data_IF_966617763657
#
_entry.id   IF_966617763657
#
_cell.length_a   1.000
_cell.length_b   1.000
_cell.length_c   1.000
_cell.angle_alpha   90.00
_cell.angle_beta   90.00
_cell.angle_gamma   90.00
#
_symmetry.space_group_name_H-M   'P 1'
#
loop_
_entity.id
_entity.type
_entity.pdbx_description
1 polymer ?
#
# COMPACT_ATOMS: atom_id res chain seq x y z
N UNK A 1 7.39 -18.14 13.20
CA UNK A 1 6.32 -16.78 13.31
C UNK A 1 5.79 -16.64 14.75
N UNK A 2 6.28 -15.02 15.21
CA UNK A 2 5.75 -14.61 16.06
C UNK A 2 4.72 -14.35 16.44
N UNK A 3 3.60 -14.46 17.75
CA UNK A 3 2.71 -14.39 18.05
C UNK A 3 2.78 -12.60 17.52
N UNK A 4 3.35 -11.98 17.42
CA UNK A 4 3.31 -10.50 17.04
C UNK A 4 2.55 -10.32 15.63
N UNK A 5 2.93 -11.23 14.26
CA UNK A 5 2.76 -11.49 13.43
C UNK A 5 1.39 -12.09 12.90
N UNK A 6 0.93 -12.75 13.60
CA UNK A 6 -0.41 -13.46 13.19
C UNK A 6 -2.01 -12.72 12.96
N UNK A 7 -2.80 -12.96 11.87
CA UNK A 7 -3.82 -12.16 11.82
C UNK A 7 -4.91 -12.96 12.52
N UNK A 8 -5.05 -12.01 13.77
CA UNK A 8 -6.18 -12.93 15.11
C UNK A 8 -7.82 -12.63 14.36
N UNK A 9 -7.69 -11.70 13.43
CA UNK A 9 -9.73 -11.53 12.60
C UNK A 9 -10.28 -10.57 13.51
N UNK A 10 -9.31 -9.41 14.30
CA UNK A 10 -9.99 -8.03 14.90
C UNK A 10 -10.24 -7.17 14.02
N UNK A 11 -11.48 -6.34 14.11
CA UNK A 11 -11.67 -5.13 13.62
C UNK A 11 -10.79 -4.31 12.49
N UNK A 12 -9.78 -4.18 13.47
CA UNK A 12 -8.71 -3.04 12.54
C UNK A 12 -7.90 -3.73 11.85
N UNK A 13 -7.33 -5.16 12.01
CA UNK A 13 -6.76 -5.91 11.05
C UNK A 13 -7.41 -5.63 9.86
N UNK A 14 -6.20 -5.08 8.90
CA UNK A 14 -6.25 -5.44 7.69
C UNK A 14 -6.10 -6.81 6.79
N UNK A 15 -7.17 -8.05 6.22
CA UNK A 15 -6.09 -8.90 5.58
C UNK A 15 -5.16 -8.79 4.43
N UNK A 16 -5.43 -7.82 3.82
CA UNK A 16 -5.03 -7.51 2.54
C UNK A 16 -3.53 -7.25 2.70
N UNK A 17 -2.87 -6.49 3.52
CA UNK A 17 -1.89 -6.07 4.24
C UNK A 17 -0.91 -7.35 5.37
N UNK A 18 -2.01 -8.43 5.82
CA UNK A 18 -1.84 -9.51 6.28
C UNK A 18 -1.13 -10.22 5.20
N UNK A 19 -1.14 -10.51 4.05
CA UNK A 19 -1.69 -10.91 2.56
C UNK A 19 -0.07 -10.88 1.90
N UNK A 20 -0.21 -9.88 2.43
CA UNK A 20 1.23 -9.22 1.35
C UNK A 20 2.70 -9.22 2.16
N UNK A 21 2.38 -9.61 3.75
CA UNK A 21 3.48 -9.73 4.63
C UNK A 21 3.75 -11.25 4.70
N UNK A 22 2.26 -12.22 4.35
CA UNK A 22 2.87 -13.24 4.01
C UNK A 22 3.75 -13.87 2.74
N UNK A 23 3.22 -13.20 1.40
CA UNK A 23 3.40 -13.75 0.10
C UNK A 23 5.18 -12.88 0.38
N UNK A 24 5.71 -11.88 1.14
CA UNK A 24 6.67 -11.33 1.40
C UNK A 24 7.62 -12.36 2.06
N UNK A 25 7.57 -13.20 3.06
CA UNK A 25 7.62 -14.41 3.45
C UNK A 25 7.90 -15.10 2.81
N UNK A 26 7.21 -15.44 2.16
CA UNK A 26 7.08 -17.05 0.80
C UNK A 26 8.43 -17.16 0.01
N UNK A 27 8.61 -15.50 -0.39
CA UNK A 27 9.53 -14.94 -1.31
C UNK A 27 11.11 -14.98 -0.46
N UNK A 28 10.97 -14.74 0.73
CA UNK A 28 12.40 -15.08 1.00
C UNK A 28 13.08 -16.31 1.36
N UNK A 29 12.06 -17.42 1.27
CA UNK A 29 12.31 -18.80 1.27
C UNK A 29 12.49 -19.43 -0.28
N UNK A 30 14.15 -19.90 -0.69
CA UNK A 30 13.76 -20.32 -1.70
C UNK A 30 14.09 -22.27 -1.50
N UNK A 31 12.67 -22.32 -2.12
CA UNK A 31 12.17 -23.28 -2.18
C UNK A 31 12.14 -24.24 -3.38
N UNK A 32 13.38 -25.23 -3.92
CA UNK A 32 13.39 -25.25 -5.09
C UNK A 32 12.46 -26.56 -5.43
N UNK A 33 11.11 -26.60 -6.39
CA UNK A 33 10.41 -27.81 -6.60
C UNK A 33 9.06 -27.62 -5.94
N UNK A 34 8.83 -26.46 -4.93
CA UNK A 34 7.63 -26.85 -4.13
C UNK A 34 6.38 -25.76 -5.17
N UNK A 35 5.63 -25.82 -5.28
CA UNK A 35 4.70 -25.01 -5.83
C UNK A 35 3.57 -23.76 -5.06
N UNK A 36 4.38 -22.49 -5.26
CA UNK A 36 3.94 -20.98 -4.65
C UNK A 36 2.85 -21.36 -3.74
N UNK A 37 1.83 -22.11 -4.61
CA UNK A 37 0.39 -22.35 -3.70
C UNK A 37 0.57 -23.50 -2.91
N UNK A 38 1.05 -24.49 -3.02
CA UNK A 38 1.31 -25.55 -2.01
C UNK A 38 1.64 -24.45 -0.52
N UNK A 39 3.15 -24.20 -1.17
CA UNK A 39 3.33 -23.65 0.31
C UNK A 39 3.22 -22.42 0.70
N UNK A 40 1.92 -21.78 0.29
CA UNK A 40 1.15 -20.40 1.10
C UNK A 40 0.14 -20.97 1.47
N UNK A 41 -0.63 -22.22 0.99
CA UNK A 41 -1.46 -23.11 1.44
C UNK A 41 -0.93 -23.57 2.73
N UNK A 42 -0.01 -24.13 3.05
CA UNK A 42 0.96 -25.17 4.02
C UNK A 42 1.10 -23.88 5.32
N UNK A 43 1.42 -22.60 4.93
CA UNK A 43 2.33 -21.72 5.70
C UNK A 43 0.45 -20.93 6.40
N UNK A 44 0.01 -20.70 5.33
CA UNK A 44 -1.33 -20.13 5.79
C UNK A 44 -1.99 -19.87 7.32
N UNK A 45 -2.31 -21.38 7.79
CA UNK A 45 -2.58 -21.34 8.78
C UNK A 45 -1.73 -21.31 10.64
N UNK A 46 -0.41 -21.14 10.41
CA UNK A 46 0.33 -20.17 11.25
C UNK A 46 0.51 -19.20 11.29
N UNK A 47 -0.06 -18.34 10.28
CA UNK A 47 0.09 -16.51 9.95
C UNK A 47 -1.00 -16.20 10.50
N UNK A 48 -2.26 -17.68 11.10
CA UNK A 48 -3.48 -16.98 11.80
C UNK A 48 -3.44 -17.55 13.45
N UNK A 49 -4.18 -16.67 13.68
CA UNK A 49 -4.26 -16.35 15.73
C UNK A 49 -5.95 -16.59 15.62
N UNK A 50 -6.35 -16.65 16.72
CA UNK A 50 -7.51 -16.28 17.44
C UNK A 50 -9.18 -16.98 16.44
N UNK A 51 -9.42 -15.71 16.42
CA UNK A 51 -11.17 -15.96 15.57
C UNK A 51 -10.54 -16.57 13.96
N UNK A 52 -9.61 -15.71 13.46
CA UNK A 52 -9.16 -16.25 12.22
C UNK A 52 -8.51 -17.61 11.87
N UNK A 53 -7.70 -18.15 12.72
CA UNK A 53 -7.57 -19.81 13.16
C UNK A 53 -9.15 -20.61 12.87
N UNK A 54 -9.86 -20.02 13.55
CA UNK A 54 -11.37 -20.73 14.11
C UNK A 54 -11.74 -20.76 12.28
N UNK A 55 -11.93 -19.66 11.85
CA UNK A 55 -12.73 -19.50 10.83
C UNK A 55 -11.99 -20.06 9.66
N UNK A 56 -10.70 -20.29 9.76
CA UNK A 56 -9.49 -21.31 8.58
C UNK A 56 -10.05 -22.74 8.71
N UNK A 57 -10.37 -23.14 9.77
CA UNK A 57 -11.19 -24.85 9.46
C UNK A 57 -12.26 -25.48 8.83
N UNK A 58 -12.69 -24.25 9.00
CA UNK A 58 -14.21 -24.49 8.29
C UNK A 58 -13.98 -24.19 6.22
N UNK A 59 -12.86 -23.11 6.43
CA UNK A 59 -12.86 -22.13 5.31
C UNK A 59 -11.84 -22.93 4.09
N UNK A 60 -11.10 -23.62 4.36
CA UNK A 60 -10.02 -24.80 4.20
C UNK A 60 -10.89 -25.99 3.65
N UNK A 61 -11.56 -26.62 3.90
CA UNK A 61 -12.85 -27.84 3.76
C UNK A 61 -13.31 -27.11 2.01
N UNK A 62 -13.72 -26.12 2.50
CA UNK A 62 -14.81 -25.58 0.92
C UNK A 62 -13.74 -25.24 -0.18
N UNK A 63 -12.66 -24.17 0.28
CA UNK A 63 -11.93 -24.04 -0.65
C UNK A 63 -11.27 -25.50 -1.67
N UNK A 64 -11.42 -26.80 -1.19
CA UNK A 64 -10.68 -27.86 -1.40
C UNK A 64 -9.54 -28.03 -2.23
N UNK A 65 -8.64 -27.42 -1.52
CA UNK A 65 -6.90 -27.35 -1.91
C UNK A 65 -6.17 -25.85 -2.85
N UNK A 66 -7.65 -25.41 -3.25
CA UNK A 66 -7.47 -24.22 -4.46
C UNK A 66 -7.08 -22.80 -3.14
N UNK A 67 -6.02 -22.62 -3.70
CA UNK A 67 -5.25 -21.07 -2.63
C UNK A 67 -6.41 -19.90 -3.05
N UNK A 68 -6.68 -19.78 -3.92
CA UNK A 68 -7.61 -18.75 -4.60
C UNK A 68 -8.39 -18.65 -4.22
N UNK A 69 -9.38 -19.45 -4.14
CA UNK A 69 -10.60 -19.48 -3.15
C UNK A 69 -10.59 -19.32 -1.76
N UNK A 70 -9.26 -20.03 -1.36
CA UNK A 70 -9.69 -19.63 0.56
C UNK A 70 -9.12 -18.17 0.74
N UNK A 71 -7.96 -17.46 -0.27
CA UNK A 71 -7.73 -16.11 0.11
C UNK A 71 -9.14 -15.46 -0.08
N UNK A 72 -9.80 -15.45 -1.05
CA UNK A 72 -11.30 -14.45 -1.58
C UNK A 72 -12.32 -15.03 -0.43
N UNK A 73 -12.57 -16.33 0.01
CA UNK A 73 -13.23 -16.54 1.33
C UNK A 73 -12.38 -15.49 2.69
N UNK A 74 -11.10 -15.51 2.56
CA UNK A 74 -10.57 -14.55 3.35
C UNK A 74 -10.76 -13.34 3.30
N UNK A 75 -10.48 -12.49 2.13
CA UNK A 75 -10.87 -11.40 1.70
C UNK A 75 -12.41 -10.90 1.96
N UNK A 76 -12.49 -11.40 1.27
CA UNK A 76 -14.27 -11.77 1.83
C UNK A 76 -15.50 -11.40 2.83
N UNK A 77 -14.40 -12.41 4.13
CA UNK A 77 -14.89 -12.38 5.69
C UNK A 77 -14.32 -11.78 6.14
N UNK A 78 -12.83 -10.86 5.97
CA UNK A 78 -12.65 -10.22 6.91
C UNK A 78 -12.49 -8.78 6.61
N UNK A 79 -12.57 -8.31 5.25
CA UNK A 79 -12.60 -7.25 4.46
C UNK A 79 -14.06 -7.23 3.55
N UNK A 80 -15.20 -7.06 4.63
CA UNK A 80 -16.32 -6.85 3.33
C UNK A 80 -16.51 -5.36 2.56
N UNK A 81 -17.74 -5.83 2.00
CA UNK A 81 -18.38 -4.66 1.41
C UNK A 81 -18.51 -3.06 1.92
N UNK A 82 -18.75 -3.29 3.07
CA UNK A 82 -18.73 -1.52 3.94
C UNK A 82 -17.55 -1.20 4.44
N UNK A 83 -16.80 -2.05 4.04
CA UNK A 83 -14.80 -1.63 4.61
C UNK A 83 -14.19 -1.08 2.76
N UNK A 84 -14.78 -2.09 1.71
CA UNK A 84 -14.05 -1.49 0.77
C UNK A 84 -14.77 -0.44 0.28
N UNK A 85 -16.08 0.23 0.16
CA UNK A 85 -17.10 1.36 0.07
C UNK A 85 -16.14 2.71 1.03
N UNK A 86 -16.13 2.41 2.57
CA UNK A 86 -15.02 3.12 3.49
C UNK A 86 -13.93 3.77 2.74
N UNK A 87 -13.21 2.62 2.15
CA UNK A 87 -11.49 2.54 1.61
C UNK A 87 -11.88 3.75 0.24
N UNK A 88 -12.88 3.24 -0.68
CA UNK A 88 -13.32 4.09 -2.25
C UNK A 88 -13.68 5.58 -1.48
N UNK A 89 -14.24 5.70 -0.27
CA UNK A 89 -14.21 7.32 0.12
C UNK A 89 -13.47 7.94 0.48
N UNK A 90 -12.76 7.30 1.30
CA UNK A 90 -11.44 7.57 1.63
C UNK A 90 -10.66 8.16 0.42
N UNK A 91 -10.55 7.68 -0.42
CA UNK A 91 -9.68 7.74 -2.02
C UNK A 91 -10.30 8.85 -2.67
N UNK A 92 -11.43 9.00 -3.10
CA UNK A 92 -11.99 10.17 -3.57
C UNK A 92 -11.99 11.66 -2.70
N UNK A 93 -12.65 11.58 -1.20
CA UNK A 93 -12.47 12.46 -0.65
C UNK A 93 -10.88 12.91 0.10
N UNK A 94 -10.21 12.10 -1.05
CA UNK A 94 -8.52 12.64 -0.33
C UNK A 94 -8.08 13.90 -0.26
N UNK A 95 -7.42 14.77 0.78
CA UNK A 95 -7.29 16.07 0.39
C UNK A 95 -5.96 16.15 1.10
N UNK A 96 -4.69 16.54 0.43
CA UNK A 96 -3.18 16.99 1.28
C UNK A 96 -3.18 18.23 2.37
N UNK A 97 -2.36 17.28 3.08
CA UNK A 97 -2.72 17.99 4.65
C UNK A 97 -1.86 19.54 4.70
N UNK A 98 -2.04 20.09 5.65
CA UNK A 98 -1.89 21.42 5.23
C UNK A 98 -0.11 21.54 5.27
N UNK A 99 0.52 20.41 6.49
CA UNK A 99 2.01 20.64 6.28
C UNK A 99 2.98 18.90 5.42
N UNK A 100 1.64 18.48 4.77
CA UNK A 100 2.24 17.80 4.35
C UNK A 100 2.83 17.78 2.99
N UNK A 101 4.17 17.71 2.61
CA UNK A 101 4.84 17.71 1.28
C UNK A 101 3.69 16.98 -0.43
N UNK A 102 3.84 17.48 -1.13
CA UNK A 102 3.67 16.55 -2.39
C UNK A 102 3.68 15.33 -2.49
N UNK A 103 5.48 14.84 -2.04
CA UNK A 103 5.81 13.21 -2.11
C UNK A 103 5.19 12.92 -0.91
N UNK A 104 4.77 13.29 -0.20
CA UNK A 104 4.01 12.84 1.23
C UNK A 104 2.74 12.20 0.70
N UNK A 105 2.16 13.27 0.42
CA UNK A 105 0.59 13.09 0.28
C UNK A 105 0.50 11.98 -1.00
N UNK A 106 1.39 12.18 -1.89
CA UNK A 106 1.63 10.85 -3.28
C UNK A 106 1.31 9.59 -2.24
N UNK A 107 2.45 9.65 -2.02
CA UNK A 107 3.21 8.08 -0.87
C UNK A 107 1.65 7.64 -0.08
N UNK A 108 0.50 8.56 0.80
CA UNK A 108 -0.02 8.35 1.51
C UNK A 108 -1.54 8.12 0.60
N UNK A 109 -1.81 8.69 -0.32
CA UNK A 109 -2.82 8.26 -1.80
C UNK A 109 -2.40 6.84 -2.13
N UNK A 110 -0.99 6.44 -2.16
CA UNK A 110 -0.90 4.99 -3.10
C UNK A 110 -1.29 4.44 -2.28
N UNK A 111 -1.09 4.59 -0.86
CA UNK A 111 -1.04 3.52 0.52
C UNK A 111 -2.36 3.17 0.34
N UNK A 112 -3.26 4.21 0.28
CA UNK A 112 -4.82 4.28 0.50
C UNK A 112 -5.07 3.43 -0.88
N UNK A 113 -4.77 3.45 -1.93
CA UNK A 113 -4.82 2.42 -3.27
C UNK A 113 -4.38 1.37 -2.89
N UNK A 114 -3.72 0.86 -2.26
CA UNK A 114 -3.34 -0.55 -1.72
C UNK A 114 -3.46 -0.94 -0.77
N UNK A 115 -4.28 -0.51 0.17
CA UNK A 115 -5.15 -1.16 1.44
C UNK A 115 -6.46 -2.26 1.06
N UNK A 116 -7.13 -2.49 0.01
CA UNK A 116 -7.94 -3.10 -0.22
C UNK A 116 -7.83 -4.12 -1.64
N UNK A 117 -9.07 -4.89 -1.82
CA UNK A 117 -8.88 -5.28 -3.07
C UNK A 117 -8.71 -4.06 -4.50
N UNK A 118 -8.85 -4.25 -5.95
CA UNK A 118 -9.26 -3.45 -6.40
C UNK A 118 -9.99 -2.25 -6.61
N UNK A 119 -10.36 -1.06 -6.70
CA UNK A 119 -11.08 -0.33 -6.01
C UNK A 119 -12.02 0.17 -7.12
N UNK A 120 -11.89 -0.01 -8.07
CA UNK A 120 -12.28 0.06 -9.46
C UNK A 120 -11.42 1.56 -9.90
N UNK A 121 -10.51 2.17 -9.98
CA UNK A 121 -10.45 3.54 -10.08
C UNK A 121 -8.84 2.93 -10.87
N UNK A 122 -9.34 3.75 -11.94
CA UNK A 122 -8.31 3.48 -13.31
C UNK A 122 -7.24 4.67 -12.97
N UNK A 123 -6.31 4.41 -13.74
CA UNK A 123 -5.28 5.73 -14.00
C UNK A 123 -5.42 7.29 -14.03
N UNK A 124 -6.83 7.27 -14.88
CA UNK A 124 -7.05 8.61 -14.84
C UNK A 124 -7.46 9.51 -14.07
N UNK A 125 -8.51 8.50 -13.53
CA UNK A 125 -9.60 8.91 -12.31
C UNK A 125 -8.35 9.15 -11.41
N UNK A 126 -7.22 8.26 -10.95
CA UNK A 126 -6.11 8.35 -9.92
C UNK A 126 -5.79 9.87 -9.77
N UNK A 127 -5.11 10.06 -11.35
CA UNK A 127 -4.42 11.22 -11.52
C UNK A 127 -5.46 12.73 -11.54
N UNK A 128 -6.51 12.37 -11.76
CA UNK A 128 -7.18 13.40 -11.61
C UNK A 128 -7.91 13.88 -9.96
N UNK A 129 -7.95 12.64 -9.50
CA UNK A 129 -8.33 13.02 -8.45
C UNK A 129 -7.59 13.61 -7.61
N UNK A 130 -5.93 12.94 -7.52
CA UNK A 130 -4.81 13.32 -6.94
C UNK A 130 -4.65 15.17 -7.07
N UNK A 131 -4.59 15.17 -8.15
CA UNK A 131 -4.35 16.56 -9.08
C UNK A 131 -5.58 17.60 -8.05
N UNK A 132 -6.84 17.55 -8.18
CA UNK A 132 -7.63 17.96 -7.20
C UNK A 132 -7.70 17.92 -5.76
N UNK A 133 -6.73 17.21 -5.30
CA UNK A 133 -7.21 16.69 -3.95
C UNK A 133 -5.45 17.58 -3.38
N UNK A 134 -4.71 18.22 -3.99
CA UNK A 134 -3.29 18.37 -3.65
C UNK A 134 -3.65 20.04 -3.48
N UNK A 135 -3.06 21.04 -2.47
CA UNK A 135 -2.83 22.41 -2.20
C UNK A 135 -2.28 23.27 -3.38
N UNK A 136 -2.76 24.49 -3.37
CA UNK A 136 -2.15 25.13 -4.43
C UNK A 136 -0.49 25.36 -4.96
N UNK A 137 -0.32 25.25 -4.08
CA UNK A 137 1.71 24.98 -4.21
C UNK A 137 2.19 23.99 -4.77
N UNK A 138 1.27 22.78 -4.05
CA UNK A 138 2.06 21.71 -4.72
C UNK A 138 1.44 21.04 -6.30
N UNK A 139 0.24 22.11 -6.69
CA UNK A 139 -0.26 21.74 -7.99
C UNK A 139 0.65 22.58 -8.71
N UNK A 140 1.00 23.65 -8.31
CA UNK A 140 1.98 24.72 -9.34
C UNK A 140 3.29 23.91 -9.30
N UNK A 141 3.90 23.48 -8.38
CA UNK A 141 4.92 22.44 -8.48
C UNK A 141 4.76 21.16 -9.40
N UNK A 142 3.76 20.72 -9.37
CA UNK A 142 3.52 19.75 -10.35
C UNK A 142 3.25 20.12 -11.60
N UNK A 143 2.48 21.31 -11.49
CA UNK A 143 2.64 21.57 -13.43
C UNK A 143 3.83 22.40 -13.55
N UNK A 144 4.53 23.08 -12.90
CA UNK A 144 5.95 23.35 -13.48
C UNK A 144 6.80 22.31 -13.82
N UNK A 145 6.92 20.67 -12.74
CA UNK A 145 7.40 19.75 -13.37
C UNK A 145 6.83 19.13 -14.37
N UNK A 146 6.09 19.30 -14.76
CA UNK A 146 5.34 18.63 -16.10
C UNK A 146 5.23 19.72 -17.40
N UNK A 147 6.38 20.56 -17.21
CA UNK A 147 6.48 21.86 -17.94
C UNK A 147 5.18 22.54 -18.77
N UNK A 148 4.52 22.52 -17.90
CA UNK A 148 2.79 22.91 -18.15
C UNK A 148 2.02 22.55 -17.49
N UNK A 149 0.48 22.53 -17.95
CA UNK A 149 -0.83 21.69 -17.27
C UNK A 149 -0.66 19.94 -17.16
N UNK A 150 0.08 19.44 -15.53
CA UNK A 150 -0.24 17.98 -15.62
C UNK A 150 -1.41 17.23 -16.36
N UNK A 151 -2.35 17.98 -16.23
CA UNK A 151 -3.33 17.30 -16.75
C UNK A 151 -3.83 17.15 -18.53
N UNK A 152 -2.57 17.86 -18.79
CA UNK A 152 -2.82 17.53 -20.30
C UNK A 152 -1.45 16.51 -20.61
N UNK A 153 -0.87 15.79 -19.44
CA UNK A 153 0.13 14.59 -19.72
C UNK A 153 -1.33 13.38 -19.60
N UNK A 154 -0.67 11.99 -20.35
CA UNK A 154 -1.34 11.04 -20.27
C UNK A 154 -1.57 10.32 -18.40
N UNK A 155 -2.23 9.81 -18.32
CA UNK A 155 -2.42 9.61 -16.86
C UNK A 155 -1.03 8.71 -16.29
N UNK A 156 -0.85 7.24 -17.11
CA UNK A 156 0.90 6.67 -16.95
C UNK A 156 1.83 7.66 -16.98
N UNK A 157 2.05 9.05 -17.59
CA UNK A 157 3.03 9.88 -17.43
C UNK A 157 2.97 10.98 -16.59
N UNK A 158 1.88 11.00 -15.54
CA UNK A 158 1.47 12.05 -14.91
C UNK A 158 1.75 11.33 -14.02
N UNK A 159 1.69 10.08 -13.52
CA UNK A 159 1.78 9.06 -12.76
C UNK A 159 3.31 8.78 -12.44
N UNK A 160 4.13 8.60 -13.42
CA UNK A 160 4.83 8.30 -13.55
C UNK A 160 6.23 9.46 -13.12
N UNK A 161 5.83 10.72 -13.69
CA UNK A 161 6.10 12.19 -12.98
C UNK A 161 6.46 12.44 -11.56
N UNK A 162 5.32 11.79 -10.88
CA UNK A 162 4.67 11.99 -9.64
C UNK A 162 5.73 11.21 -8.65
N UNK A 163 5.53 9.99 -9.26
CA UNK A 163 6.99 8.74 -8.83
C UNK A 163 8.53 9.41 -8.43
N UNK A 164 8.74 10.00 -9.60
CA UNK A 164 10.06 10.81 -9.46
C UNK A 164 9.95 11.85 -9.19
N UNK A 165 9.09 12.76 -8.43
CA UNK A 165 8.87 13.73 -7.29
C UNK A 165 9.28 13.39 -6.11
N UNK A 166 8.17 12.15 -5.86
CA UNK A 166 8.92 11.44 -4.82
C UNK A 166 10.10 10.99 -4.10
N UNK A 167 10.97 10.61 -5.44
CA UNK A 167 12.09 10.17 -5.36
C UNK A 167 13.28 11.23 -4.82
N UNK A 168 12.98 12.11 -5.98
CA UNK A 168 13.58 13.37 -5.50
C UNK A 168 13.81 14.37 -4.44
N UNK A 169 12.63 14.23 -4.47
CA UNK A 169 12.20 15.00 -2.69
C UNK A 169 13.15 13.88 -1.45
N UNK A 170 12.83 12.55 -1.35
CA UNK A 170 13.21 11.76 -0.58
C UNK A 170 14.80 12.17 -0.49
N UNK A 171 15.58 11.90 -1.74
CA UNK A 171 17.05 12.16 -1.98
C UNK A 171 17.37 13.11 -1.39
N UNK A 172 17.03 14.64 -1.76
CA UNK A 172 16.83 15.74 -0.98
C UNK A 172 16.57 15.66 0.30
N UNK A 173 15.74 15.06 0.83
CA UNK A 173 15.98 14.62 2.68
C UNK A 173 17.20 14.61 2.66
N UNK A 174 17.42 13.24 2.42
CA UNK A 174 18.94 12.36 2.91
C UNK A 174 19.82 13.34 2.73
N UNK A 175 19.78 14.23 1.89
CA UNK A 175 20.93 14.76 1.34
C UNK A 175 21.36 16.20 2.83
N UNK A 176 19.99 16.69 3.00
CA UNK A 176 20.34 18.05 3.85
C UNK A 176 20.39 17.17 5.44
N UNK A 177 20.16 15.86 5.72
CA UNK A 177 20.18 15.39 7.59
C UNK A 177 21.43 15.01 7.13
N UNK A 178 22.24 14.37 5.96
CA UNK A 178 24.11 14.17 6.01
C UNK A 178 24.36 15.24 6.28
N UNK A 179 24.23 16.55 5.50
CA UNK A 179 24.98 18.03 5.58
C UNK A 179 24.91 18.28 6.96
N UNK A 180 23.82 18.73 8.00
CA UNK A 180 23.69 18.58 8.95
C UNK A 180 24.24 17.99 9.88
N UNK A 181 23.98 16.58 10.15
CA UNK A 181 25.11 15.47 10.32
C UNK A 181 26.71 15.96 10.59
N UNK A 182 27.16 16.48 9.42
CA UNK A 182 28.60 17.32 9.08
C UNK A 182 29.02 18.01 9.92
N UNK A 183 27.62 19.18 9.82
CA UNK A 183 27.87 20.36 10.50
C UNK A 183 28.11 20.33 11.94
N UNK A 184 27.17 19.16 12.62
CA UNK A 184 27.47 19.19 13.78
C UNK A 184 28.55 18.42 14.35
N UNK A 185 29.08 17.56 13.57
CA UNK A 185 30.73 16.76 13.81
C UNK A 185 31.71 17.76 14.01
N UNK A 186 31.31 18.94 13.15
CA UNK A 186 32.40 20.16 12.76
C UNK A 186 32.38 20.97 13.82
N UNK A 187 31.19 21.43 14.97
CA UNK A 187 31.24 22.22 15.78
C UNK A 187 31.56 21.30 17.49
N UNK A 188 31.81 20.00 17.28
CA UNK A 188 32.25 19.73 18.33
C UNK A 188 33.81 19.20 18.61
N UNK A 189 34.42 19.56 17.38
CA UNK A 189 35.87 20.14 17.46
C UNK A 189 36.85 21.19 17.86
#
# INVERSE_FOLDING_TARGET
>A
MDEANKFFGAKEENPYTHLQDLEALCQTSDHKGVPQDLYRWLLFPFSLGGKAKEWHKAASREAKGKWSELVGNFCLHYFPLPKVQKLRREVVDFLQEDEESLAEAWTRFQTLLKQGPDLGIDEDMCAQTFYMAINKASRMHLDGSARGSFLRLTAKAGIELLGKIAENEALHKHWEEYIEACRQCLEVM
#
